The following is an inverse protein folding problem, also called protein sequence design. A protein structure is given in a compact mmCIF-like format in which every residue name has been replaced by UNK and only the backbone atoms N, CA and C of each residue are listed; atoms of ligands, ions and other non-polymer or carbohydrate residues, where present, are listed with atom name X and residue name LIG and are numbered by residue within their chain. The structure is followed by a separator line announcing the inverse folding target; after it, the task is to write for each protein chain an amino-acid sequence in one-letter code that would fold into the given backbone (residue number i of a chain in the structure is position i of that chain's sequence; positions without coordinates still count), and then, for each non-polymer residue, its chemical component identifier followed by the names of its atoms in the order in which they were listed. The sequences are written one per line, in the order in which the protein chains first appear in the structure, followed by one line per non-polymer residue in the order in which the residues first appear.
data_IF_526190201976
#
_entry.id   IF_526190201976
#
_cell.length_a   1.000
_cell.length_b   1.000
_cell.length_c   1.000
_cell.angle_alpha   90.00
_cell.angle_beta   90.00
_cell.angle_gamma   90.00
#
_symmetry.space_group_name_H-M   'P 1'
#
loop_
_entity.id
_entity.type
_entity.pdbx_description
1 polymer ?
#
# COMPACT_ATOMS: atom_id res chain seq x y z
N UNK A 1 12.37 9.42 -3.85
CA UNK A 1 11.00 9.25 -2.86
C UNK A 1 11.21 8.46 -1.97
N UNK A 2 10.75 8.22 -0.49
CA UNK A 2 10.78 7.16 0.29
C UNK A 2 9.62 7.95 1.33
N UNK A 3 9.36 6.39 1.81
CA UNK A 3 8.14 6.26 2.66
C UNK A 3 8.31 5.22 3.24
N UNK A 4 7.29 4.97 4.90
CA UNK A 4 7.78 3.74 5.81
C UNK A 4 5.99 3.36 5.43
N UNK A 5 5.74 1.91 5.34
CA UNK A 5 4.57 1.08 5.83
C UNK A 5 3.38 1.90 5.00
N UNK A 6 2.25 2.96 5.38
CA UNK A 6 1.25 3.49 4.73
C UNK A 6 2.14 4.67 3.73
N UNK A 7 2.82 5.24 3.87
CA UNK A 7 4.04 5.84 3.22
C UNK A 7 4.83 5.67 2.25
N UNK A 8 5.05 4.18 2.31
CA UNK A 8 5.94 3.23 1.74
C UNK A 8 4.60 3.28 0.30
N UNK A 9 3.23 2.93 0.46
CA UNK A 9 2.06 2.64 -0.05
C UNK A 9 1.83 3.82 -1.16
N UNK A 10 1.79 5.28 -0.53
CA UNK A 10 2.05 6.26 -1.26
C UNK A 10 3.10 6.89 -1.95
N UNK A 11 4.25 5.90 -1.71
CA UNK A 11 5.22 6.04 -2.51
C UNK A 11 4.76 5.56 -4.05
N UNK A 12 4.74 4.60 -3.72
CA UNK A 12 4.58 3.77 -5.14
C UNK A 12 3.45 4.30 -5.75
N UNK A 13 1.89 4.62 -4.86
CA UNK A 13 0.76 5.50 -5.92
C UNK A 13 1.54 6.55 -6.50
N UNK A 14 2.30 7.38 -5.85
CA UNK A 14 2.71 8.68 -6.40
C UNK A 14 3.67 8.25 -7.76
N UNK A 15 4.16 7.40 -7.47
CA UNK A 15 4.97 6.73 -9.27
C UNK A 15 3.84 6.62 -10.29
N UNK A 16 3.21 5.73 -9.72
CA UNK A 16 2.31 5.60 -10.57
C UNK A 16 1.38 6.77 -11.24
N UNK A 17 1.00 7.85 -10.39
CA UNK A 17 0.24 8.74 -10.97
C UNK A 17 1.70 9.28 -11.82
N UNK A 18 2.13 9.75 -11.34
CA UNK A 18 3.73 10.78 -12.08
C UNK A 18 3.90 9.95 -13.83
N UNK A 19 3.67 8.12 -13.55
CA UNK A 19 3.91 7.95 -15.27
C UNK A 19 2.49 8.35 -15.67
N UNK A 20 1.25 7.75 -15.33
CA UNK A 20 0.05 8.04 -15.84
C UNK A 20 0.16 9.26 -16.44
N UNK A 21 0.25 10.20 -16.14
CA UNK A 21 0.33 11.65 -16.33
C UNK A 21 1.78 12.19 -16.81
N UNK A 22 2.58 11.48 -17.47
CA UNK A 22 3.78 11.72 -18.26
C UNK A 22 4.83 12.70 -17.38
N UNK A 23 4.66 12.47 -16.35
CA UNK A 23 5.93 13.49 -15.93
C UNK A 23 7.09 12.37 -15.34
N UNK A 24 7.96 13.57 -15.05
CA UNK A 24 9.41 12.52 -15.34
C UNK A 24 9.29 12.00 -13.70
N UNK A 25 10.26 10.55 -13.60
CA UNK A 25 10.22 10.12 -12.58
C UNK A 25 11.24 9.99 -12.00
N UNK A 26 11.39 10.44 -10.18
CA UNK A 26 12.77 9.95 -9.62
C UNK A 26 13.77 8.73 -10.06
N UNK A 27 15.02 9.70 -9.61
CA UNK A 27 15.75 8.74 -9.94
C UNK A 27 15.77 7.22 -9.16
N UNK A 28 15.14 7.10 -8.04
CA UNK A 28 15.17 5.81 -6.93
C UNK A 28 13.68 6.25 -6.26
N UNK A 29 13.36 5.00 -6.14
CA UNK A 29 12.34 5.08 -4.55
C UNK A 29 12.28 4.07 -3.51
N UNK A 30 12.01 4.41 -2.35
CA UNK A 30 12.67 3.16 -1.27
C UNK A 30 10.67 3.18 -0.65
N UNK A 31 10.69 1.58 -0.34
CA UNK A 31 10.02 1.67 0.48
C UNK A 31 10.31 0.49 1.58
N UNK A 32 9.69 1.16 3.03
CA UNK A 32 10.19 0.03 4.25
C UNK A 32 8.92 -1.05 4.96
N UNK A 33 8.63 -1.82 4.65
CA UNK A 33 7.67 -2.58 5.01
C UNK A 33 6.47 -1.61 4.64
N UNK A 34 6.28 -1.74 3.15
CA UNK A 34 5.46 -0.59 2.13
C UNK A 34 3.91 -1.82 2.57
N UNK A 35 2.67 -0.51 2.73
CA UNK A 35 1.34 -0.88 2.85
C UNK A 35 1.09 -0.52 1.26
N UNK A 36 1.46 -2.08 0.48
CA UNK A 36 0.95 -1.81 -0.86
C UNK A 36 -0.50 -2.24 -1.43
N UNK A 37 -1.18 -3.04 -0.65
CA UNK A 37 -2.27 -4.26 -0.69
C UNK A 37 -3.64 -3.84 0.50
N UNK A 38 -4.60 -3.17 -0.14
CA UNK A 38 -5.28 -3.02 1.33
C UNK A 38 -7.24 -3.88 1.17
N UNK A 39 -6.40 -4.91 0.46
CA UNK A 39 -7.56 -5.78 -0.11
C UNK A 39 -7.13 -6.42 1.31
N UNK A 40 -6.38 -6.75 1.59
CA UNK A 40 -5.18 -7.87 2.65
C UNK A 40 -5.74 -9.49 1.86
N UNK A 41 -5.14 -9.65 0.52
CA UNK A 41 -5.31 -10.67 -0.56
C UNK A 41 -4.14 -11.62 -0.12
N UNK A 42 -2.89 -10.76 0.72
CA UNK A 42 -1.24 -11.45 0.67
C UNK A 42 -1.32 -12.82 1.70
N UNK A 43 -1.18 -13.83 1.57
CA UNK A 43 -0.73 -14.78 2.75
C UNK A 43 -0.64 -14.13 3.69
N UNK A 44 0.28 -13.30 4.37
CA UNK A 44 0.88 -12.55 5.38
C UNK A 44 -0.65 -11.97 6.09
N UNK A 45 -1.50 -11.93 5.30
CA UNK A 45 -3.02 -11.67 6.07
C UNK A 45 -3.98 -11.97 6.16
N UNK A 46 -3.40 -13.73 6.36
CA UNK A 46 -4.05 -15.40 7.22
C UNK A 46 -4.07 -14.66 8.53
N UNK A 47 -4.98 -14.71 9.51
CA UNK A 47 -5.02 -15.25 11.06
C UNK A 47 -4.12 -16.04 11.19
N UNK A 48 -2.53 -15.91 11.99
CA UNK A 48 -2.07 -16.86 12.66
C UNK A 48 -0.69 -16.75 11.36
N UNK A 49 -0.90 -16.45 10.60
CA UNK A 49 0.92 -16.73 9.89
C UNK A 49 1.80 -15.66 10.12
N UNK A 50 1.91 -14.35 10.45
CA UNK A 50 2.52 -13.56 10.93
C UNK A 50 1.77 -13.38 12.57
N UNK A 51 2.92 -13.12 13.24
CA UNK A 51 2.91 -12.52 14.80
C UNK A 51 3.50 -11.13 14.48
N UNK A 52 2.96 -10.17 14.77
CA UNK A 52 3.54 -8.47 14.70
C UNK A 52 2.93 -8.43 15.77
N UNK A 53 4.11 -7.84 16.51
CA UNK A 53 3.18 -7.12 17.75
C UNK A 53 2.70 -5.74 17.90
N UNK A 54 3.02 -4.99 16.53
CA UNK A 54 2.62 -3.59 16.37
C UNK A 54 0.62 -3.98 15.82
N UNK A 55 0.90 -4.31 14.71
CA UNK A 55 -0.06 -4.46 13.81
C UNK A 55 -0.87 -5.59 13.43
N UNK A 56 -2.13 -5.41 13.83
CA UNK A 56 -3.35 -6.43 13.95
C UNK A 56 -4.02 -6.43 12.32
N UNK A 57 -4.10 -7.76 12.16
CA UNK A 57 -5.31 -7.71 11.07
C UNK A 57 -6.36 -7.21 10.78
N UNK A 58 -7.04 -7.22 12.08
CA UNK A 58 -8.55 -6.50 11.95
C UNK A 58 -8.31 -4.76 12.25
N UNK A 59 -7.04 -4.39 12.88
CA UNK A 59 -6.64 -2.63 12.32
C UNK A 59 -6.49 -2.08 11.43
N UNK A 60 -5.61 -3.20 10.55
CA UNK A 60 -4.88 -2.82 9.11
C UNK A 60 -6.37 -2.90 8.02
N UNK A 61 -7.53 -3.85 8.48
CA UNK A 61 -8.75 -3.79 7.48
C UNK A 61 -9.19 -2.28 7.72
N UNK A 62 -9.36 -1.93 9.16
CA UNK A 62 -10.29 -0.52 9.66
C UNK A 62 -9.49 0.29 9.48
N UNK A 63 -8.61 0.17 9.41
CA UNK A 63 -7.37 1.18 8.54
C UNK A 63 -7.68 1.39 6.88
N UNK A 64 -8.08 0.31 6.03
CA UNK A 64 -8.24 -0.03 4.67
C UNK A 64 -9.59 0.67 4.21
N UNK A 65 -10.13 0.65 5.70
CA UNK A 65 -12.14 0.82 5.55
C UNK A 65 -12.15 2.36 5.22
N UNK A 66 -11.10 2.55 6.43
CA UNK A 66 -11.44 4.52 6.99
C UNK A 66 -10.81 5.07 5.82
N UNK A 67 -9.47 4.63 4.90
CA UNK A 67 -8.84 4.94 3.58
C UNK A 67 -9.71 5.29 2.44
N UNK A 68 -9.83 4.07 2.43
CA UNK A 68 -10.56 3.15 0.91
C UNK A 68 -11.79 3.42 0.82
N UNK A 69 -12.49 3.03 1.75
CA UNK A 69 -13.51 3.26 1.85
C UNK A 69 -14.41 1.27 1.09
N UNK A 70 -14.90 1.36 0.25
CA UNK A 70 -15.18 0.11 -0.19
C UNK A 70 -14.29 0.07 -1.76
N UNK A 71 -13.40 0.83 -2.12
CA UNK A 71 -12.51 0.93 -3.47
C UNK A 71 -11.08 0.77 -2.62
N UNK A 72 -10.61 -0.29 -2.23
CA UNK A 72 -9.40 -1.19 -1.67
C UNK A 72 -8.82 -1.53 -2.71
N UNK A 73 -9.61 -1.72 -3.94
CA UNK A 73 -8.28 -2.24 -5.16
C UNK A 73 -7.85 -1.15 -5.81
N UNK A 74 -8.22 0.38 -6.15
CA UNK A 74 -7.65 1.35 -6.65
C UNK A 74 -6.24 1.07 -6.44
N UNK A 75 -5.85 1.03 -8.11
CA UNK A 75 -4.47 1.08 -8.00
C UNK A 75 -3.65 2.48 -7.08
N UNK A 76 -4.27 3.51 -7.15
CA UNK A 76 -3.47 4.45 -6.24
C UNK A 76 -3.78 4.44 -4.22
N UNK A 77 -4.85 3.38 -4.37
CA UNK A 77 -4.67 2.75 -2.85
C UNK A 77 -4.19 1.94 -2.75
N UNK A 78 -4.20 0.88 -3.36
CA UNK A 78 -3.51 -0.48 -3.78
C UNK A 78 -2.65 -0.93 -4.48
N UNK A 79 -0.95 0.01 -4.62
CA UNK A 79 -0.28 0.02 -6.05
C UNK A 79 -0.14 -1.38 -6.17
N UNK A 80 -0.45 -2.12 -5.60
CA UNK A 80 -0.03 -4.00 -5.85
C UNK A 80 -1.05 -3.98 -7.36
N UNK A 81 -2.03 -3.34 -7.74
CA UNK A 81 -2.61 -3.40 -9.01
C UNK A 81 -2.57 -2.56 -9.97
N UNK A 82 -0.93 -1.66 -9.71
CA UNK A 82 -0.90 -1.05 -10.23
C UNK A 82 -0.14 -1.37 -11.64
N UNK A 83 0.21 -0.55 -12.67
CA UNK A 83 1.58 -0.73 -13.83
C UNK A 83 2.08 0.11 -13.68
#
# INVERSE_FOLDING_TARGET
IAGDSAGGGLTMATLLALKANAHPLPACAIGISPWLDLTGSGESAVPGVVDDPMLTLEGLRDSARQYAADNTADPLASPIYGD
#
